data_IF_075745285842
#
_entry.id   IF_075745285842
#
_cell.length_a   1.000
_cell.length_b   1.000
_cell.length_c   1.000
_cell.angle_alpha   90.00
_cell.angle_beta   90.00
_cell.angle_gamma   90.00
#
_symmetry.space_group_name_H-M   'P 1'
#
loop_
_entity.id
_entity.type
_entity.pdbx_description
1 polymer ?
#
# COMPACT_ATOMS: atom_id res chain seq x y z
N UNK A 1 -19.32 -15.40 19.50
CA UNK A 1 -20.44 -14.81 18.68
C UNK A 1 -20.48 -13.65 17.53
N UNK A 2 -20.72 -14.36 16.65
CA UNK A 2 -20.90 -13.27 15.32
C UNK A 2 -21.61 -11.88 15.61
N UNK A 3 -22.91 -12.02 16.30
CA UNK A 3 -23.25 -10.99 16.87
C UNK A 3 -23.34 -10.03 17.46
N UNK A 4 -21.81 -10.66 18.60
CA UNK A 4 -20.96 -9.59 19.64
C UNK A 4 -20.33 -9.26 18.34
N UNK A 5 -19.10 -9.78 18.05
CA UNK A 5 -18.15 -8.84 17.00
C UNK A 5 -19.05 -7.79 16.43
N UNK A 6 -20.14 -8.09 15.45
CA UNK A 6 -21.05 -6.97 15.00
C UNK A 6 -21.76 -5.94 15.90
N UNK A 7 -21.70 -6.41 16.90
CA UNK A 7 -21.96 -4.76 17.75
C UNK A 7 -20.57 -4.02 17.82
N UNK A 8 -19.67 -5.13 18.43
CA UNK A 8 -18.62 -3.91 18.64
C UNK A 8 -18.21 -2.95 17.40
N UNK A 9 -18.49 -3.94 16.21
CA UNK A 9 -17.88 -3.29 15.45
C UNK A 9 -18.53 -1.81 14.68
N UNK A 10 -20.28 -1.96 15.35
CA UNK A 10 -21.03 -1.19 14.73
C UNK A 10 -20.65 0.09 16.03
N UNK A 11 -20.77 0.22 16.85
CA UNK A 11 -19.82 0.71 18.33
C UNK A 11 -18.50 1.98 17.43
N UNK A 12 -17.70 1.23 16.87
CA UNK A 12 -16.60 2.17 16.53
C UNK A 12 -17.10 2.47 15.39
N UNK A 13 -18.05 2.29 14.36
CA UNK A 13 -18.79 3.05 12.80
C UNK A 13 -19.26 4.41 13.87
N UNK A 14 -19.87 3.92 14.89
CA UNK A 14 -20.93 5.05 15.34
C UNK A 14 -20.23 5.72 16.16
N UNK A 15 -18.91 5.61 16.71
CA UNK A 15 -18.00 6.79 17.32
C UNK A 15 -17.45 7.55 16.37
N UNK A 16 -17.13 6.88 15.26
CA UNK A 16 -16.46 7.62 13.81
C UNK A 16 -17.74 8.29 13.38
N UNK A 17 -18.39 8.14 13.11
CA UNK A 17 -19.68 8.80 12.78
C UNK A 17 -20.45 10.13 13.82
N UNK A 18 -19.84 10.16 14.59
CA UNK A 18 -20.48 10.95 15.58
C UNK A 18 -19.04 11.81 16.20
N UNK A 19 -17.87 11.59 15.36
CA UNK A 19 -16.50 12.52 15.61
C UNK A 19 -15.95 12.29 16.38
N UNK A 20 -16.12 11.23 17.44
CA UNK A 20 -15.20 11.09 18.65
C UNK A 20 -13.71 10.85 18.23
N UNK A 21 -12.72 11.22 19.04
CA UNK A 21 -11.78 11.19 19.23
C UNK A 21 -10.65 10.52 18.44
N UNK A 22 -10.09 10.09 17.39
CA UNK A 22 -9.41 9.38 16.73
C UNK A 22 -8.94 8.20 17.84
N UNK A 23 -7.61 8.38 18.84
CA UNK A 23 -7.93 7.27 19.46
C UNK A 23 -8.67 6.42 20.40
N UNK A 24 -9.93 6.91 20.50
CA UNK A 24 -10.93 6.60 21.00
C UNK A 24 -11.50 5.05 19.89
N UNK A 25 -12.23 5.80 18.98
CA UNK A 25 -12.58 5.04 17.53
C UNK A 25 -11.34 3.85 17.03
N UNK A 26 -10.09 4.25 16.89
CA UNK A 26 -9.05 2.91 16.57
C UNK A 26 -9.09 2.17 17.76
N UNK A 27 -8.87 2.04 19.24
CA UNK A 27 -9.77 1.39 20.12
C UNK A 27 -10.50 0.64 19.99
N UNK A 28 -11.88 1.34 19.37
CA UNK A 28 -13.03 -0.14 19.50
C UNK A 28 -12.79 -0.64 17.88
N UNK A 29 -12.26 0.05 16.99
CA UNK A 29 -12.16 -1.08 15.66
C UNK A 29 -10.93 -2.06 16.38
N UNK A 30 -10.16 -1.74 17.42
CA UNK A 30 -9.06 -2.58 17.51
C UNK A 30 -9.49 -3.38 18.60
N UNK A 31 -10.78 -3.30 19.13
CA UNK A 31 -11.62 -4.39 20.20
C UNK A 31 -12.30 -5.03 19.24
N UNK A 32 -13.13 -4.88 17.93
CA UNK A 32 -13.43 -6.13 17.30
C UNK A 32 -12.46 -6.81 16.58
N UNK A 33 -11.59 -6.32 16.41
CA UNK A 33 -10.48 -6.93 15.41
C UNK A 33 -9.86 -8.09 16.33
N UNK A 34 -9.71 -8.21 18.05
CA UNK A 34 -9.16 -8.59 19.01
C UNK A 34 -10.43 -9.38 19.57
N UNK A 35 -11.37 -9.11 19.28
CA UNK A 35 -12.31 -10.34 19.21
C UNK A 35 -12.67 -11.36 18.07
N UNK A 36 -12.44 -10.86 16.75
CA UNK A 36 -12.55 -12.07 15.44
C UNK A 36 -11.51 -11.53 14.76
N UNK A 37 -10.02 -11.97 14.72
CA UNK A 37 -9.35 -11.79 13.97
C UNK A 37 -9.31 -12.59 12.05
N UNK A 38 -10.00 -13.02 12.29
CA UNK A 38 -10.49 -13.18 10.99
C UNK A 38 -11.47 -12.65 9.92
N UNK A 39 -11.82 -11.65 10.57
CA UNK A 39 -13.20 -10.98 10.18
C UNK A 39 -12.06 -9.32 9.25
N UNK A 40 -12.15 -9.01 8.50
CA UNK A 40 -11.52 -8.30 7.82
C UNK A 40 -12.20 -6.41 7.76
N UNK A 41 -13.15 -6.82 8.35
CA UNK A 41 -13.77 -5.08 8.63
C UNK A 41 -13.13 -4.14 9.13
N UNK A 42 -12.27 -4.76 10.65
CA UNK A 42 -12.17 -3.78 11.46
C UNK A 42 -10.52 -3.34 10.46
N UNK A 43 -9.78 -4.30 10.13
CA UNK A 43 -8.51 -4.04 9.28
C UNK A 43 -8.70 -2.89 8.05
N UNK A 44 -10.06 -3.23 7.23
CA UNK A 44 -10.45 -2.07 6.42
C UNK A 44 -10.36 -0.84 6.48
N UNK A 45 -11.73 -0.50 7.68
CA UNK A 45 -11.67 0.76 8.17
C UNK A 45 -10.50 1.56 9.09
N UNK A 46 -9.90 0.34 10.10
CA UNK A 46 -8.22 0.99 10.67
C UNK A 46 -7.02 1.23 8.90
N UNK A 47 -7.31 1.06 8.29
CA UNK A 47 -6.83 0.71 6.75
C UNK A 47 -6.92 2.66 6.31
N UNK A 48 -8.45 2.43 5.82
CA UNK A 48 -8.54 3.78 5.36
C UNK A 48 -8.85 5.05 6.07
N UNK A 49 -8.99 5.17 7.46
CA UNK A 49 -8.69 6.22 8.41
C UNK A 49 -7.21 6.45 8.43
N UNK A 50 -6.25 5.40 8.41
CA UNK A 50 -5.13 5.85 8.40
C UNK A 50 -4.62 6.56 7.02
N UNK A 51 -5.15 6.16 5.88
CA UNK A 51 -5.06 7.14 4.89
C UNK A 51 -5.61 8.22 4.83
N UNK A 52 -6.74 8.52 5.14
CA UNK A 52 -8.01 9.39 5.34
C UNK A 52 -6.61 10.48 6.16
N UNK A 53 -5.92 10.31 6.87
CA UNK A 53 -5.28 11.32 8.10
C UNK A 53 -3.59 11.21 7.20
N UNK A 54 -3.64 11.08 6.16
CA UNK A 54 -2.34 11.11 5.68
C UNK A 54 -1.35 9.92 6.30
N UNK A 55 -1.81 9.10 7.28
CA UNK A 55 -0.81 7.95 8.10
C UNK A 55 -0.57 6.58 6.90
N UNK A 56 0.29 6.94 5.89
CA UNK A 56 0.08 5.80 4.75
C UNK A 56 1.17 4.69 5.39
N UNK A 57 1.55 4.95 6.04
CA UNK A 57 2.75 4.02 6.71
C UNK A 57 1.98 2.87 7.66
N UNK A 58 1.36 3.63 8.55
CA UNK A 58 0.04 2.42 9.22
C UNK A 58 -1.02 2.10 8.16
N UNK A 59 -1.64 2.81 7.21
CA UNK A 59 -2.52 2.57 6.33
C UNK A 59 -1.58 1.00 5.94
N UNK A 60 -0.72 1.23 4.75
CA UNK A 60 -0.04 -0.02 4.27
C UNK A 60 0.04 -0.97 5.66
N UNK A 61 1.20 -1.00 6.23
CA UNK A 61 1.10 -2.20 7.79
C UNK A 61 -0.23 -2.77 7.89
N UNK A 62 -1.46 -2.03 8.23
CA UNK A 62 -2.63 -2.82 8.31
C UNK A 62 -3.58 -3.97 7.09
N UNK A 63 -3.21 -2.88 6.29
CA UNK A 63 -3.85 -3.37 4.86
C UNK A 63 -2.84 -4.78 3.97
N UNK A 64 -1.72 -4.80 4.30
CA UNK A 64 -0.73 -5.72 3.88
C UNK A 64 -0.97 -6.72 5.08
N UNK A 65 -0.92 -6.65 6.34
CA UNK A 65 -1.23 -7.37 7.26
C UNK A 65 -2.62 -8.23 7.06
N UNK A 66 -4.01 -7.68 6.82
CA UNK A 66 -4.86 -7.79 6.32
C UNK A 66 -5.21 -8.48 5.30
N UNK A 67 -4.19 -8.37 3.42
CA UNK A 67 -4.10 -9.34 2.53
C UNK A 67 -3.90 -10.42 2.63
N UNK A 68 -3.32 -11.29 3.82
CA UNK A 68 -2.84 -12.81 4.39
C UNK A 68 -4.04 -12.82 4.86
N UNK A 69 -5.22 -12.27 4.84
CA UNK A 69 -6.33 -13.46 5.88
C UNK A 69 -6.87 -14.13 4.99
N UNK A 70 -7.13 -15.14 5.35
CA UNK A 70 -7.63 -16.56 4.44
C UNK A 70 -9.50 -15.65 4.11
N UNK A 71 -10.40 -16.16 3.28
CA UNK A 71 -11.77 -16.20 3.85
C UNK A 71 -12.24 -16.32 4.94
N UNK A 72 -13.16 -15.51 5.54
CA UNK A 72 -13.66 -15.66 6.58
C UNK A 72 -15.23 -16.89 6.48
N UNK A 73 -14.88 -17.60 7.07
CA UNK A 73 -16.06 -18.69 6.95
C UNK A 73 -17.45 -18.28 7.77
N UNK A 74 -17.32 -17.13 8.14
CA UNK A 74 -18.52 -16.44 9.28
C UNK A 74 -19.24 -16.17 7.88
N UNK A 75 -20.63 -16.55 8.74
CA UNK A 75 -21.65 -16.19 7.56
C UNK A 75 -23.13 -15.08 7.62
N UNK A 76 -23.13 -14.57 9.29
CA UNK A 76 -23.35 -13.66 9.74
C UNK A 76 -22.88 -12.14 9.59
N UNK A 77 -23.68 -11.26 9.19
CA UNK A 77 -23.34 -10.00 8.94
C UNK A 77 -21.70 -9.99 7.93
N UNK A 78 -21.19 -10.49 7.18
CA UNK A 78 -20.13 -10.16 6.44
C UNK A 78 -20.31 -9.36 5.10
N UNK A 79 -19.50 -8.47 5.77
CA UNK A 79 -19.77 -7.46 4.85
C UNK A 79 -18.16 -7.61 3.48
N UNK A 80 -18.27 -8.40 2.75
CA UNK A 80 -17.22 -9.30 1.93
C UNK A 80 -16.56 -8.14 0.84
N UNK A 81 -17.59 -7.10 0.84
CA UNK A 81 -17.03 -5.98 0.21
C UNK A 81 -15.15 -5.87 0.89
N UNK A 82 -15.04 -5.64 1.78
CA UNK A 82 -14.03 -4.99 2.67
C UNK A 82 -12.94 -6.28 2.04
N UNK A 83 -12.73 -6.67 1.59
CA UNK A 83 -12.04 -7.48 1.12
C UNK A 83 -11.10 -6.81 0.03
N UNK A 84 -12.01 -6.42 -1.35
CA UNK A 84 -11.63 -5.51 -2.43
C UNK A 84 -11.46 -4.00 -1.98
N UNK A 85 -11.79 -3.32 -1.07
CA UNK A 85 -11.68 -2.14 0.00
C UNK A 85 -10.26 -2.42 0.70
N UNK A 86 -9.89 -3.75 0.93
CA UNK A 86 -8.20 -3.72 1.62
C UNK A 86 -7.42 -3.33 0.96
N UNK A 87 -7.61 -4.30 -0.50
CA UNK A 87 -6.70 -4.45 -1.62
C UNK A 87 -6.68 -2.92 -2.51
N UNK A 88 -7.83 -1.94 -1.82
CA UNK A 88 -7.43 -0.48 -3.02
C UNK A 88 -7.01 0.26 -1.95
N UNK A 89 -6.92 0.11 0.13
CA UNK A 89 -6.50 1.10 0.38
C UNK A 89 -4.92 0.41 0.35
N UNK A 90 -4.77 -1.18 0.37
CA UNK A 90 -3.29 -1.53 0.27
C UNK A 90 -2.33 -0.74 -0.93
N UNK A 91 -3.21 -0.50 -2.08
CA UNK A 91 -3.00 0.55 -3.40
C UNK A 91 -2.44 1.26 -3.25
N UNK A 92 -2.84 2.23 -2.55
CA UNK A 92 -2.39 3.55 -2.23
C UNK A 92 -2.04 3.78 -1.19
N UNK A 93 -1.77 3.20 -0.84
CA UNK A 93 -0.57 3.38 0.46
C UNK A 93 0.38 2.57 0.19
N UNK A 94 0.57 1.45 -0.28
CA UNK A 94 1.92 1.17 -0.94
C UNK A 94 2.37 2.07 -2.02
N UNK A 95 1.32 3.00 -2.96
CA UNK A 95 2.10 3.91 -3.81
C UNK A 95 2.69 5.32 -3.06
N UNK A 96 2.23 5.52 -1.70
CA UNK A 96 2.85 6.69 -0.69
C UNK A 96 4.15 6.28 -0.02
N UNK A 97 4.26 5.05 0.20
CA UNK A 97 5.28 4.62 0.57
C UNK A 97 6.31 3.72 0.26
N UNK A 98 6.68 4.40 -1.07
CA UNK A 98 7.35 3.81 -2.34
C UNK A 98 7.48 2.48 -2.76
N UNK A 99 6.10 2.01 -2.27
CA UNK A 99 6.57 0.30 -2.54
C UNK A 99 5.77 0.30 -4.12
N UNK A 100 6.33 0.89 -5.21
CA UNK A 100 5.71 1.44 -6.80
C UNK A 100 5.20 -0.20 -7.27
N UNK A 101 6.12 -1.04 -7.41
CA UNK A 101 6.01 -2.52 -8.12
C UNK A 101 4.69 -2.99 -7.06
N UNK A 102 4.49 -2.99 -5.85
CA UNK A 102 3.30 -3.61 -4.98
C UNK A 102 2.10 -2.57 -6.06
N UNK A 103 2.30 -1.73 -5.34
CA UNK A 103 1.09 -1.04 -5.94
C UNK A 103 0.55 -1.24 -7.45
N UNK A 104 1.34 -1.22 -8.22
CA UNK A 104 1.12 -1.62 -9.80
C UNK A 104 0.56 -2.85 -9.89
N UNK A 105 1.43 -4.07 -8.89
CA UNK A 105 0.76 -5.36 -9.12
C UNK A 105 -0.61 -5.49 -8.57
N UNK A 106 -1.30 -4.73 -7.25
CA UNK A 106 -2.30 -4.86 -6.67
C UNK A 106 -3.21 -4.54 -7.81
N UNK A 107 -2.83 -2.98 -8.38
CA UNK A 107 -3.87 -2.34 -9.25
C UNK A 107 -3.92 -3.37 -10.18
N UNK A 108 -3.09 -3.70 -10.67
CA UNK A 108 -3.12 -4.93 -12.30
C UNK A 108 -4.76 -5.99 -11.73
N UNK A 109 -4.63 -6.49 -10.42
CA UNK A 109 -5.27 -7.36 -10.19
C UNK A 109 -6.52 -6.97 -9.76
N UNK A 110 -6.82 -5.81 -9.40
CA UNK A 110 -8.26 -5.28 -9.17
C UNK A 110 -8.88 -5.20 -10.40
N UNK A 111 -7.96 -4.19 -11.48
CA UNK A 111 -8.99 -3.89 -12.64
C UNK A 111 -9.43 -5.28 -13.09
N UNK A 112 -8.18 -6.40 -13.43
CA UNK A 112 -8.58 -7.58 -13.86
C UNK A 112 -9.79 -8.49 -12.91
N UNK A 113 -10.41 -8.22 -12.04
CA UNK A 113 -11.68 -7.79 -11.35
C UNK A 113 -12.45 -7.56 -12.44
N UNK A 114 -13.61 -8.41 -12.77
CA UNK A 114 -14.82 -8.06 -12.97
C UNK A 114 -15.87 -7.03 -12.87
N UNK A 115 -15.91 -7.78 -11.24
CA UNK A 115 -17.13 -7.31 -10.44
C UNK A 115 -16.21 -6.04 -9.87
N UNK A 116 -14.94 -5.71 -9.91
CA UNK A 116 -14.98 -3.66 -9.12
C UNK A 116 -15.94 -3.03 -9.15
N UNK A 117 -16.57 -2.31 -8.14
CA UNK A 117 -17.06 -1.35 -8.35
C UNK A 117 -16.55 -0.18 -9.27
N UNK A 118 -17.67 0.44 -10.05
CA UNK A 118 -16.92 1.57 -11.05
C UNK A 118 -16.10 2.77 -10.10
N UNK A 119 -16.68 2.85 -8.91
CA UNK A 119 -16.21 4.01 -8.04
C UNK A 119 -14.52 3.45 -7.61
N UNK A 120 -14.39 2.40 -7.51
CA UNK A 120 -13.01 2.02 -7.32
C UNK A 120 -12.14 1.92 -8.50
N UNK A 121 -12.78 1.22 -9.77
CA UNK A 121 -11.81 1.26 -10.88
C UNK A 121 -11.55 2.44 -11.25
N UNK A 122 -11.84 3.32 -11.06
CA UNK A 122 -11.26 4.76 -11.82
C UNK A 122 -10.25 5.22 -10.85
N UNK A 123 -10.36 4.81 -9.33
CA UNK A 123 -8.91 5.40 -9.01
C UNK A 123 -8.15 4.61 -8.87
N UNK A 124 -8.50 2.78 -8.86
CA UNK A 124 -7.24 2.09 -9.00
C UNK A 124 -6.27 2.01 -10.44
N UNK A 125 -7.69 2.79 -11.34
CA UNK A 125 -6.42 3.47 -12.89
C UNK A 125 -5.75 4.35 -12.57
N UNK A 126 -6.16 5.59 -12.27
CA UNK A 126 -5.44 6.38 -11.35
C UNK A 126 -3.65 6.02 -10.10
N UNK A 127 -4.54 5.14 -9.62
CA UNK A 127 -2.93 4.53 -8.70
C UNK A 127 -2.30 3.87 -9.33
N UNK A 128 -2.55 2.91 -10.54
CA UNK A 128 -1.22 2.35 -11.41
C UNK A 128 -1.11 3.17 -12.39
N UNK A 129 -1.31 4.08 -12.92
CA UNK A 129 -1.08 5.27 -13.57
C UNK A 129 0.34 6.01 -12.64
N UNK A 130 0.27 6.33 -11.66
CA UNK A 130 1.15 6.96 -11.14
C UNK A 130 1.98 6.32 -10.38
N UNK A 131 1.93 4.75 -10.44
CA UNK A 131 2.92 3.93 -10.02
C UNK A 131 3.82 3.48 -11.12
N UNK A 132 3.70 3.42 -12.45
CA UNK A 132 3.83 3.36 -13.39
C UNK A 132 5.27 4.68 -14.01
N UNK A 133 4.61 5.83 -13.50
CA UNK A 133 5.35 6.87 -13.94
C UNK A 133 6.24 6.91 -12.95
N UNK A 134 6.47 6.31 -11.49
CA UNK A 134 7.33 6.64 -10.49
C UNK A 134 8.39 5.35 -11.23
N UNK A 135 7.88 4.69 -11.68
CA UNK A 135 8.54 3.51 -11.98
C UNK A 135 9.54 3.46 -12.92
N UNK A 136 9.01 4.22 -14.14
CA UNK A 136 10.28 4.87 -15.27
C UNK A 136 11.05 6.01 -14.88
N UNK A 137 10.38 6.06 -13.89
CA UNK A 137 11.13 7.89 -13.30
C UNK A 137 12.66 7.42 -12.78
N UNK A 138 12.50 6.30 -11.76
CA UNK A 138 13.22 5.38 -11.28
C UNK A 138 13.90 4.85 -11.98
N UNK A 139 13.88 4.23 -13.29
CA UNK A 139 14.52 3.60 -14.33
C UNK A 139 15.66 4.80 -14.74
N UNK A 140 15.03 6.10 -15.21
CA UNK A 140 15.87 6.83 -15.31
C UNK A 140 17.07 7.21 -14.66
N UNK A 141 16.71 7.51 -13.49
CA UNK A 141 17.75 8.00 -12.67
C UNK A 141 19.03 6.94 -12.78
N UNK A 142 18.28 5.83 -12.35
CA UNK A 142 19.72 4.72 -12.56
C UNK A 142 20.15 4.18 -13.64
N UNK A 143 19.53 4.73 -14.67
CA UNK A 143 20.35 5.07 -16.09
C UNK A 143 21.46 5.69 -16.35
N UNK A 144 21.08 7.00 -15.74
CA UNK A 144 22.13 8.21 -15.48
C UNK A 144 22.87 8.53 -14.41
N UNK A 145 22.55 7.75 -13.59
CA UNK A 145 23.51 7.69 -12.28
C UNK A 145 25.13 6.84 -12.90
N UNK A 146 24.13 5.06 -13.67
CA UNK A 146 25.42 4.14 -14.27
C UNK A 146 25.98 5.59 -15.19
N UNK A 147 25.40 5.56 -16.45
CA UNK A 147 26.76 6.73 -17.06
C UNK A 147 27.24 7.48 -16.78
N UNK A 148 26.49 8.01 -15.77
CA UNK A 148 27.94 8.72 -15.03
C UNK A 148 29.14 8.27 -14.20
N UNK A 149 28.98 7.28 -13.74
CA UNK A 149 30.40 6.05 -12.84
C UNK A 149 30.65 5.71 -14.22
N UNK A 150 30.53 4.94 -15.32
CA UNK A 150 31.03 4.89 -16.19
C UNK A 150 31.63 5.79 -16.92
N UNK A 151 31.55 6.70 -17.23
CA UNK A 151 32.00 7.70 -17.24
C UNK A 151 33.23 8.64 -16.52
N UNK A 152 32.66 8.82 -15.30
CA UNK A 152 34.27 8.56 -14.40
C UNK A 152 35.33 7.77 -14.65
N UNK A 153 34.92 6.29 -14.16
CA UNK A 153 35.78 5.46 -14.54
C UNK A 153 36.97 5.25 -15.55
N UNK A 154 36.08 6.02 -17.00
CA UNK A 154 36.64 5.97 -18.54
C UNK A 154 37.67 6.74 -17.94
N UNK A 155 37.57 8.22 -17.74
CA UNK A 155 38.49 9.03 -17.10
C UNK A 155 39.65 8.72 -16.36
N UNK A 156 39.56 7.96 -15.50
CA UNK A 156 40.18 7.67 -14.16
C UNK A 156 41.18 6.47 -15.29
N UNK A 157 40.68 5.49 -15.67
CA UNK A 157 41.55 4.63 -16.59
C UNK A 157 43.02 5.45 -17.52
N UNK A 158 42.21 6.16 -18.16
CA UNK A 158 43.44 7.32 -19.33
C UNK A 158 44.40 8.02 -18.62
N UNK A 159 43.80 8.33 -17.41
CA UNK A 159 44.94 8.87 -16.72
C UNK A 159 46.14 8.31 -16.03
N UNK A 160 45.20 6.92 -15.71
CA UNK A 160 46.79 5.68 -14.75
C UNK A 160 47.53 5.60 -16.38
N UNK A 161 46.60 5.30 -17.35
CA UNK A 161 47.40 4.58 -18.78
C UNK A 161 48.76 6.24 -19.48
N UNK A 162 47.93 7.18 -19.38
CA UNK A 162 49.06 8.45 -19.38
C UNK A 162 50.03 8.54 -18.36
N UNK A 163 49.53 8.51 -16.94
CA UNK A 163 51.20 8.20 -16.38
C UNK A 163 52.16 7.41 -16.17
N UNK A 164 51.12 6.06 -16.44
CA UNK A 164 52.03 4.44 -16.61
C UNK A 164 53.34 5.12 -18.13
N UNK A 165 52.89 5.86 -19.22
CA UNK A 165 53.86 6.57 -20.07
C UNK A 165 55.06 7.06 -19.83
N UNK A 166 54.46 8.58 -19.24
CA UNK A 166 55.71 9.60 -18.49
C UNK A 166 56.22 8.77 -17.25
N UNK A 167 56.20 7.58 -16.71
CA UNK A 167 56.88 7.15 -16.10
C UNK A 167 58.30 6.29 -16.42
N UNK A 168 57.85 5.95 -17.90
CA UNK A 168 58.67 4.95 -18.57
C UNK A 168 59.78 5.51 -19.82
N UNK A 169 59.58 7.31 -19.82
CA UNK A 169 60.78 7.82 -20.41
C UNK A 169 61.61 8.46 -19.56
#
# INVERSE_FOLDING_TARGET
>A
PEEVFWTLLQIARIQENLGYEAKEVDSSYIKALKYRPSRPEPYYYLASRSRLNDDFKKGYQIAKLASQLPLSNDTLFLEKWTYEGLQFELSVCAYYVGEYEECLKICDNLIANKNLSENYRKYVVSNRKFAVEKLEEQKLIKTIDNLFDDATQAANSDKSDANKILQRG
#
